data_IF_064984752560
#
_entry.id   IF_064984752560
#
_cell.length_a   1.000
_cell.length_b   1.000
_cell.length_c   1.000
_cell.angle_alpha   90.00
_cell.angle_beta   90.00
_cell.angle_gamma   90.00
#
_symmetry.space_group_name_H-M   'P 1'
#
loop_
_entity.id
_entity.type
_entity.pdbx_description
1 polymer ?
#
# COMPACT_ATOMS: atom_id res chain seq x y z
N UNK A 1 1.01 6.59 -15.10
CA UNK A 1 0.69 8.32 -14.72
C UNK A 1 1.44 9.14 -13.91
N UNK A 2 1.62 10.29 -13.83
CA UNK A 2 2.52 11.45 -13.06
C UNK A 2 1.69 11.85 -12.09
N UNK A 3 2.24 11.52 -10.63
CA UNK A 3 1.59 11.52 -9.58
C UNK A 3 2.50 12.80 -8.83
N UNK A 4 1.75 14.19 -8.31
CA UNK A 4 2.42 15.32 -8.15
C UNK A 4 1.97 15.16 -6.62
N UNK A 5 2.57 14.56 -5.81
CA UNK A 5 1.87 14.83 -4.46
C UNK A 5 2.60 15.61 -3.80
N UNK A 6 2.15 16.70 -2.85
CA UNK A 6 2.63 17.65 -2.33
C UNK A 6 3.20 17.09 -0.88
N UNK A 7 3.85 17.96 -0.59
CA UNK A 7 4.68 17.70 0.69
C UNK A 7 4.05 17.71 2.15
N UNK A 8 2.56 18.34 1.94
CA UNK A 8 1.54 18.75 2.98
C UNK A 8 0.78 17.54 2.96
N UNK A 9 0.16 16.85 1.84
CA UNK A 9 -0.27 15.61 1.40
C UNK A 9 0.50 14.58 2.01
N UNK A 10 2.07 14.50 1.72
CA UNK A 10 2.69 13.53 2.63
C UNK A 10 2.64 13.18 3.99
N UNK A 11 2.58 14.65 4.68
CA UNK A 11 2.89 14.75 5.93
C UNK A 11 1.82 14.29 6.35
N UNK A 12 0.47 14.63 5.52
CA UNK A 12 -0.74 14.62 6.61
C UNK A 12 -1.36 13.09 6.64
N UNK A 13 -0.68 12.23 5.11
CA UNK A 13 -0.80 10.58 5.21
C UNK A 13 0.28 10.01 6.17
N UNK A 14 1.38 10.67 6.42
CA UNK A 14 2.18 9.89 7.05
C UNK A 14 1.62 10.28 8.84
N UNK A 15 1.00 11.57 9.16
CA UNK A 15 0.53 11.69 10.45
C UNK A 15 -0.99 10.88 10.79
N UNK A 16 -1.86 10.68 9.41
CA UNK A 16 -2.86 9.90 9.49
C UNK A 16 -2.35 8.23 9.83
N UNK A 17 -1.17 7.97 9.26
CA UNK A 17 -1.00 6.57 9.47
C UNK A 17 -0.16 6.49 10.75
N UNK A 18 0.27 7.84 11.45
CA UNK A 18 1.29 7.16 13.13
C UNK A 18 -0.12 7.36 13.56
N UNK A 19 -1.68 8.05 13.58
CA UNK A 19 -2.62 7.97 14.48
C UNK A 19 -2.84 6.36 14.33
N UNK A 20 -3.54 6.49 13.02
CA UNK A 20 -3.66 4.53 12.70
C UNK A 20 -2.68 3.66 13.23
N UNK A 21 -2.06 3.84 13.50
CA UNK A 21 -0.91 3.23 13.91
C UNK A 21 -0.86 2.80 16.14
N UNK A 22 -1.69 3.92 16.07
CA UNK A 22 -1.79 4.24 17.81
C UNK A 22 -2.98 3.60 18.21
N UNK A 23 -4.08 3.98 16.91
CA UNK A 23 -5.38 3.35 17.88
C UNK A 23 -5.63 2.11 17.22
N UNK A 24 -4.89 1.46 16.08
CA UNK A 24 -5.08 0.38 15.42
C UNK A 24 -3.90 -0.15 15.00
N UNK A 25 -2.78 -0.87 16.30
CA UNK A 25 -1.67 -1.50 16.32
C UNK A 25 -1.76 -2.48 15.76
N UNK A 26 -2.81 -3.70 15.42
CA UNK A 26 -3.06 -5.14 15.16
C UNK A 26 -3.22 -4.82 13.47
N UNK A 27 -3.86 -4.29 12.95
CA UNK A 27 -4.45 -3.72 11.21
C UNK A 27 -3.08 -3.08 10.69
N UNK A 28 -2.51 -2.17 11.48
CA UNK A 28 -1.25 -1.79 11.16
C UNK A 28 0.14 -2.97 10.37
N UNK A 29 0.24 -3.15 11.72
CA UNK A 29 1.39 -4.86 12.21
C UNK A 29 0.56 -5.85 10.62
N UNK A 30 -0.27 -6.01 10.45
CA UNK A 30 -0.86 -6.69 9.49
C UNK A 30 -0.67 -6.71 7.75
N UNK A 31 -0.74 -4.95 7.70
CA UNK A 31 -0.16 -4.34 6.78
C UNK A 31 0.67 -4.84 6.30
N UNK A 32 1.61 -3.62 7.18
CA UNK A 32 3.25 -3.90 7.63
C UNK A 32 3.52 -5.14 6.76
N UNK A 33 3.18 -6.42 7.14
CA UNK A 33 3.55 -7.62 6.91
C UNK A 33 3.33 -7.39 5.42
N UNK A 34 2.29 -7.32 4.97
CA UNK A 34 1.73 -7.31 3.55
C UNK A 34 2.54 -6.67 2.47
N UNK A 35 3.22 -5.20 3.05
CA UNK A 35 3.87 -4.05 2.47
C UNK A 35 5.29 -4.76 2.41
N UNK A 36 5.51 -5.88 3.64
CA UNK A 36 7.03 -6.66 3.63
C UNK A 36 6.91 -7.67 2.58
N UNK A 37 6.08 -8.17 2.89
CA UNK A 37 5.98 -9.77 1.47
C UNK A 37 6.21 -9.02 0.07
N UNK A 38 5.44 -7.56 -0.50
CA UNK A 38 5.49 -7.50 -1.58
C UNK A 38 6.83 -6.93 -1.91
N UNK A 39 7.49 -6.22 -0.85
CA UNK A 39 8.83 -5.53 -1.17
C UNK A 39 9.78 -7.06 -1.34
N UNK A 40 9.53 -8.00 -0.52
CA UNK A 40 10.34 -9.33 -0.59
C UNK A 40 10.50 -10.17 -2.04
N UNK A 41 8.72 -9.79 -2.68
CA UNK A 41 8.64 -10.03 -3.66
C UNK A 41 8.68 -9.76 -5.06
N UNK A 42 9.62 -8.29 -4.35
CA UNK A 42 9.85 -7.03 -5.63
C UNK A 42 8.70 -6.36 -6.85
N UNK A 43 7.11 -6.90 -5.79
CA UNK A 43 5.90 -6.46 -6.57
C UNK A 43 5.83 -4.97 -6.59
N UNK A 44 5.06 -4.56 -7.20
CA UNK A 44 4.62 -3.05 -7.64
C UNK A 44 4.07 -2.65 -6.47
N UNK A 45 4.03 -1.65 -5.52
CA UNK A 45 2.51 -1.52 -4.37
C UNK A 45 1.74 -0.91 -4.88
N UNK A 46 1.58 -0.52 -6.33
CA UNK A 46 0.39 -0.12 -6.90
C UNK A 46 -0.43 -1.14 -7.12
N UNK A 47 0.48 -2.53 -7.33
CA UNK A 47 -0.35 -3.67 -8.07
C UNK A 47 -1.38 -4.45 -6.51
N UNK A 48 -0.60 -3.92 -5.27
CA UNK A 48 -0.83 -4.54 -3.95
C UNK A 48 -1.94 -3.52 -3.37
N UNK A 49 -1.96 -1.81 -3.59
CA UNK A 49 -3.08 -1.23 -3.49
C UNK A 49 -4.25 -1.43 -4.47
N UNK A 50 -4.13 -1.85 -5.58
CA UNK A 50 -5.54 -2.53 -6.12
C UNK A 50 -5.83 -3.53 -6.15
N UNK A 51 -5.19 -4.74 -5.51
CA UNK A 51 -5.81 -6.06 -5.22
C UNK A 51 -6.34 -5.66 -3.88
N UNK A 52 -5.62 -4.56 -3.05
CA UNK A 52 -6.60 -4.45 -1.63
C UNK A 52 -8.45 -3.59 -1.70
N UNK A 53 -8.03 -2.39 -2.86
CA UNK A 53 -8.91 -2.04 -3.35
C UNK A 53 -10.14 -2.44 -3.96
N UNK A 54 -9.78 -3.84 -4.49
CA UNK A 54 -10.29 -4.36 -5.30
C UNK A 54 -10.63 -3.95 -6.85
N UNK A 55 -9.43 -2.95 -7.35
CA UNK A 55 -9.76 -1.70 -8.49
C UNK A 55 -8.89 -3.15 -9.36
N UNK A 56 -8.71 -2.16 -10.59
CA UNK A 56 -8.00 -3.46 -11.54
C UNK A 56 -6.49 -3.28 -11.81
N UNK A 57 -5.78 -4.89 -11.66
CA UNK A 57 -4.40 -4.53 -11.21
C UNK A 57 -3.52 -4.59 -12.55
N UNK A 58 -4.28 -5.02 -13.76
CA UNK A 58 -3.81 -5.65 -14.98
C UNK A 58 -2.59 -4.92 -15.38
N UNK A 59 -3.32 -3.03 -14.77
CA UNK A 59 -1.82 -3.10 -15.62
C UNK A 59 -0.47 -2.63 -14.25
N UNK A 60 -0.86 -2.85 -13.24
CA UNK A 60 0.58 -3.03 -12.70
C UNK A 60 1.23 -4.32 -12.06
N UNK A 61 0.67 -5.26 -12.81
CA UNK A 61 0.79 -6.96 -12.89
C UNK A 61 1.96 -6.72 -12.48
N UNK A 62 2.92 -7.45 -11.53
CA UNK A 62 4.17 -7.84 -11.87
C UNK A 62 4.71 -9.31 -12.96
N UNK A 63 5.92 -8.52 -13.37
CA UNK A 63 5.78 -9.72 -14.73
C UNK A 63 6.73 -11.08 -13.72
N UNK A 64 5.61 -11.74 -13.29
CA UNK A 64 6.11 -13.22 -12.55
C UNK A 64 5.89 -14.53 -13.37
N UNK A 65 6.58 -14.39 -14.40
CA UNK A 65 6.32 -16.08 -14.83
C UNK A 65 5.81 -17.03 -13.98
N UNK A 66 6.04 -17.04 -12.84
CA UNK A 66 5.86 -18.19 -11.65
C UNK A 66 4.10 -17.98 -11.21
N UNK A 67 2.81 -18.66 -12.02
CA UNK A 67 1.72 -18.40 -11.22
C UNK A 67 1.63 -18.65 -9.61
N UNK A 68 2.53 -20.01 -9.20
CA UNK A 68 2.64 -20.16 -7.65
C UNK A 68 2.51 -19.25 -7.09
N UNK A 69 4.01 -18.57 -7.25
CA UNK A 69 4.01 -16.77 -6.27
C UNK A 69 2.63 -15.94 -6.12
N UNK A 70 2.63 -15.53 -7.62
CA UNK A 70 1.31 -14.85 -7.91
C UNK A 70 0.09 -15.45 -6.92
N UNK A 71 -0.22 -16.47 -7.03
CA UNK A 71 -1.34 -16.93 -6.48
C UNK A 71 -1.24 -17.31 -4.78
N UNK A 72 0.00 -17.49 -4.31
CA UNK A 72 0.24 -17.16 -2.80
C UNK A 72 0.17 -16.03 -2.12
N UNK A 73 0.67 -14.79 -3.27
CA UNK A 73 0.50 -13.34 -2.77
C UNK A 73 -1.13 -13.00 -3.12
N UNK A 74 -1.35 -13.54 -3.81
CA UNK A 74 -3.27 -13.44 -4.12
C UNK A 74 -4.13 -13.94 -2.59
N UNK A 75 -3.81 -15.16 -2.49
CA UNK A 75 -4.14 -16.02 -1.48
C UNK A 75 -3.82 -14.53 -0.03
N UNK A 76 -2.79 -14.44 0.48
CA UNK A 76 -2.44 -13.13 1.64
C UNK A 76 -3.10 -12.52 1.52
N UNK A 77 -3.48 -11.88 0.37
CA UNK A 77 -4.01 -10.10 0.29
C UNK A 77 -5.05 -10.64 0.42
N UNK A 78 -6.07 -11.81 0.10
CA UNK A 78 -7.43 -12.21 0.15
C UNK A 78 -8.13 -12.70 1.57
N UNK A 79 -6.82 -13.15 2.63
CA UNK A 79 -6.93 -13.39 3.84
C UNK A 79 -6.91 -12.21 4.75
N UNK A 80 -6.25 -11.33 4.23
CA UNK A 80 -6.25 -9.70 4.56
C UNK A 80 -7.35 -9.32 4.42
N UNK A 81 -8.34 -9.40 3.48
CA UNK A 81 -9.40 -8.35 2.98
C UNK A 81 -10.59 -9.16 3.83
N UNK A 82 -10.59 -10.93 3.68
CA UNK A 82 -11.67 -11.34 4.79
C UNK A 82 -11.45 -10.68 6.06
N UNK A 83 -10.48 -10.63 6.75
CA UNK A 83 -10.26 -9.89 7.89
C UNK A 83 -11.40 -8.36 7.84
N UNK A 84 -12.25 -8.23 8.98
CA UNK A 84 -13.42 -7.06 8.96
C UNK A 84 -12.45 -6.30 9.41
N UNK A 85 -10.98 -6.10 10.32
CA UNK A 85 -10.33 -5.20 10.30
C UNK A 85 -9.65 -4.33 9.21
N UNK A 86 -9.68 -5.12 8.03
CA UNK A 86 -8.89 -4.67 7.09
C UNK A 86 -10.13 -3.89 6.34
N UNK A 87 -11.40 -3.24 5.96
CA UNK A 87 -12.36 -2.06 5.84
C UNK A 87 -10.88 -0.61 6.33
N UNK A 88 -10.14 -1.08 7.76
CA UNK A 88 -9.70 0.73 7.79
C UNK A 88 -8.58 0.60 7.30
N UNK A 89 -7.67 -0.54 6.89
CA UNK A 89 -6.60 -0.46 5.59
C UNK A 89 -7.11 0.17 4.62
N UNK A 90 -8.36 -0.37 3.68
CA UNK A 90 -8.85 0.62 3.08
C UNK A 90 -9.58 1.36 2.93
N UNK A 91 -10.09 2.11 3.99
CA UNK A 91 -10.17 3.31 4.28
C UNK A 91 -9.27 4.26 4.18
N UNK A 92 -8.36 3.42 5.07
CA UNK A 92 -6.48 4.97 5.05
C UNK A 92 -5.86 4.79 3.47
N UNK A 93 -6.28 3.44 2.94
CA UNK A 93 -5.75 3.56 1.36
C UNK A 93 -6.88 4.28 0.38
N UNK A 94 -7.88 4.68 0.43
CA UNK A 94 -8.55 5.08 -0.23
C UNK A 94 -8.38 6.68 -0.04
N UNK A 95 -8.75 7.25 1.47
CA UNK A 95 -8.27 8.66 1.84
C UNK A 95 -7.31 9.17 1.34
N UNK A 96 -5.97 8.80 0.86
CA UNK A 96 -4.84 9.31 0.12
C UNK A 96 -4.24 8.57 -0.76
N UNK A 97 -5.66 7.86 -1.79
CA UNK A 97 -5.33 7.57 -3.13
C UNK A 97 -4.67 8.15 -4.40
N UNK A 98 -4.50 9.52 -3.70
CA UNK A 98 -3.94 10.58 -4.45
C UNK A 98 -2.65 10.57 -4.77
N UNK A 99 -2.40 9.94 -3.66
CA UNK A 99 -0.57 10.63 -3.44
C UNK A 99 -0.23 9.24 -4.28
N UNK A 100 -0.81 8.18 -4.38
CA UNK A 100 -0.47 6.52 -4.83
C UNK A 100 -0.27 6.29 -3.74
N UNK A 101 -0.05 4.78 -3.95
CA UNK A 101 -0.52 3.56 -2.91
C UNK A 101 1.44 3.24 -2.31
N UNK A 102 2.15 3.26 -3.63
CA UNK A 102 3.90 3.37 -3.43
C UNK A 102 4.03 4.28 -2.19
N UNK A 103 3.82 5.65 -2.55
CA UNK A 103 4.06 6.68 -1.52
C UNK A 103 3.46 6.07 -0.12
N UNK A 104 2.18 5.96 -0.01
CA UNK A 104 1.48 5.39 1.55
C UNK A 104 2.74 4.21 2.11
N UNK A 105 3.06 3.21 1.40
CA UNK A 105 3.58 1.71 1.58
C UNK A 105 5.25 2.47 2.18
N UNK A 106 5.51 3.47 1.06
CA UNK A 106 6.88 3.76 1.98
C UNK A 106 7.06 4.50 2.86
N UNK A 107 6.17 5.27 3.56
CA UNK A 107 5.89 6.13 4.54
C UNK A 107 5.65 4.88 5.54
N UNK A 108 4.63 4.01 5.43
CA UNK A 108 4.53 3.15 6.41
C UNK A 108 6.23 2.04 6.97
N UNK A 109 6.76 1.93 5.85
CA UNK A 109 7.85 1.64 6.02
C UNK A 109 8.92 2.26 6.80
N UNK A 110 8.59 3.56 7.19
CA UNK A 110 9.14 4.23 7.90
C UNK A 110 10.15 5.72 7.13
N UNK A 111 10.01 5.41 5.23
CA UNK A 111 10.94 6.97 4.52
C UNK A 111 10.17 7.99 5.29
N UNK A 112 10.85 9.11 4.96
CA UNK A 112 10.82 10.60 5.30
C UNK A 112 9.92 10.76 4.55
N UNK A 113 8.77 11.65 4.35
CA UNK A 113 7.72 12.53 3.55
C UNK A 113 8.62 13.37 2.56
N UNK A 114 10.09 14.11 2.86
CA UNK A 114 10.29 14.60 1.63
C UNK A 114 10.95 14.10 0.80
N UNK A 115 11.61 12.81 1.52
CA UNK A 115 12.14 12.12 0.12
C UNK A 115 11.26 11.54 -0.96
N UNK A 116 9.99 11.66 -0.53
CA UNK A 116 8.83 11.28 -1.40
C UNK A 116 7.98 12.17 -2.19
N UNK A 117 8.58 13.23 -1.74
CA UNK A 117 7.82 15.13 -2.54
C UNK A 117 8.98 14.55 -4.13
N UNK A 118 7.95 15.05 -4.81
CA UNK A 118 8.14 15.46 -6.03
C UNK A 118 7.22 14.14 -6.94
N UNK A 119 7.66 14.26 -8.41
CA UNK A 119 6.46 13.67 -9.48
C UNK A 119 7.23 11.87 -9.28
N UNK A 120 6.17 10.84 -9.01
CA UNK A 120 6.40 9.83 -9.07
C UNK A 120 5.92 9.25 -10.59
N UNK A 121 6.50 8.66 -11.16
CA UNK A 121 5.68 7.45 -12.28
C UNK A 121 5.34 6.12 -11.37
N UNK A 122 3.91 6.59 -11.32
CA UNK A 122 3.13 5.09 -11.14
C UNK A 122 2.42 4.49 -12.58
#
# INVERSE_FOLDING_TARGET
MIITSSYEELLDAKRAIASFKATKPEEYKQFKRIIQLTRQLQFNFQYMGCLIMDEDPTKYRPQVNDDYILNVYKREINKLKEDPKSQDIKALLGAYKQIGYGKICELILGKQPISLVGPAVV
#
